data_IF_125559652310
#
_entry.id   IF_125559652310
#
_cell.length_a   1.000
_cell.length_b   1.000
_cell.length_c   1.000
_cell.angle_alpha   90.00
_cell.angle_beta   90.00
_cell.angle_gamma   90.00
#
_symmetry.space_group_name_H-M   'P 1'
#
loop_
_entity.id
_entity.type
_entity.pdbx_description
1 polymer ?
#
# COMPACT_ATOMS: atom_id res chain seq x y z
N UNK A 1 21.30 9.75 15.16
CA UNK A 1 20.31 8.12 15.60
C UNK A 1 19.30 8.50 16.35
N UNK A 2 17.62 8.68 14.89
CA UNK A 2 16.90 9.51 15.31
C UNK A 2 15.56 8.08 16.59
N UNK A 3 15.39 8.47 17.21
CA UNK A 3 14.88 7.53 18.87
C UNK A 3 13.19 7.12 18.44
N UNK A 4 12.69 7.32 17.33
CA UNK A 4 11.58 7.39 16.95
C UNK A 4 11.47 6.34 15.69
N UNK A 5 12.53 5.33 15.37
CA UNK A 5 12.23 3.75 14.75
C UNK A 5 12.14 2.88 15.70
N UNK A 6 12.02 3.15 17.10
CA UNK A 6 12.17 1.59 17.62
C UNK A 6 10.55 1.50 18.55
N UNK A 7 9.42 2.47 17.57
CA UNK A 7 8.20 2.40 18.41
C UNK A 7 7.20 0.79 17.20
N UNK A 8 7.40 -0.05 17.65
CA UNK A 8 6.35 -1.31 17.14
C UNK A 8 5.37 -0.30 15.49
N UNK A 9 5.41 -0.38 14.65
CA UNK A 9 4.06 0.41 13.56
C UNK A 9 2.84 -0.26 14.28
N UNK A 10 2.71 -1.15 14.34
CA UNK A 10 1.29 -0.92 15.58
C UNK A 10 0.71 -0.53 16.62
N UNK A 11 1.62 0.16 17.39
CA UNK A 11 1.61 0.90 18.48
C UNK A 11 1.29 2.41 18.14
N UNK A 12 1.03 2.76 16.72
CA UNK A 12 1.14 4.39 16.38
C UNK A 12 -0.80 4.20 16.18
N UNK A 13 -1.55 4.37 17.15
CA UNK A 13 -3.45 4.57 16.85
C UNK A 13 -3.74 5.25 16.03
N UNK A 14 -3.39 6.44 16.02
CA UNK A 14 -3.89 7.60 14.62
C UNK A 14 -3.69 6.53 13.37
N UNK A 15 -2.54 6.16 13.31
CA UNK A 15 -2.54 5.47 11.99
C UNK A 15 -3.19 4.50 12.03
N UNK A 16 -3.69 3.55 12.58
CA UNK A 16 -4.28 2.26 12.58
C UNK A 16 -5.87 3.00 12.68
N UNK A 17 -6.27 4.04 12.87
CA UNK A 17 -7.43 4.75 12.87
C UNK A 17 -7.51 5.09 11.42
N UNK A 18 -6.23 5.79 10.90
CA UNK A 18 -6.85 6.72 9.17
C UNK A 18 -6.70 5.30 8.40
N UNK A 19 -6.03 3.86 8.49
CA UNK A 19 -6.11 3.19 7.62
C UNK A 19 -7.20 2.54 7.54
N UNK A 20 -8.06 2.26 9.34
CA UNK A 20 -9.55 1.39 9.75
C UNK A 20 -10.74 2.90 8.43
N UNK A 21 -10.55 4.16 8.63
CA UNK A 21 -11.45 5.28 7.96
C UNK A 21 -11.28 4.66 6.65
N UNK A 22 -9.73 4.65 6.09
CA UNK A 22 -9.40 4.72 4.67
C UNK A 22 -10.25 3.21 4.20
N UNK A 23 -10.30 1.94 4.77
CA UNK A 23 -10.62 0.74 4.31
C UNK A 23 -12.04 0.54 4.67
N UNK A 24 -12.69 1.24 5.73
CA UNK A 24 -14.06 1.40 5.43
C UNK A 24 -15.26 2.51 4.86
N UNK A 25 -14.37 3.17 4.22
CA UNK A 25 -14.67 4.00 2.95
C UNK A 25 -14.87 3.48 1.62
N UNK A 26 -13.57 2.61 1.45
CA UNK A 26 -13.57 1.81 0.24
C UNK A 26 -14.57 0.53 0.46
N UNK A 27 -14.83 -0.14 1.45
CA UNK A 27 -15.35 -0.63 1.83
C UNK A 27 -17.56 -0.92 1.80
N UNK A 28 -17.68 0.49 1.97
CA UNK A 28 -19.10 1.21 1.60
C UNK A 28 -18.83 1.35 0.02
N UNK A 29 -17.86 1.49 -1.04
CA UNK A 29 -17.73 2.24 -2.59
C UNK A 29 -18.04 0.45 -3.01
N UNK A 30 -17.41 -0.67 -2.29
CA UNK A 30 -17.40 -1.88 -3.02
C UNK A 30 -18.56 -2.64 -3.75
N UNK A 31 -19.78 -2.49 -3.21
CA UNK A 31 -20.91 -2.66 -3.95
C UNK A 31 -20.70 -2.22 -5.39
N UNK A 32 -20.66 -1.21 -5.49
CA UNK A 32 -20.78 0.05 -6.77
C UNK A 32 -19.83 -0.06 -7.57
N UNK A 33 -19.13 -0.33 -7.24
CA UNK A 33 -17.59 -0.30 -8.27
C UNK A 33 -16.76 -1.56 -8.57
N UNK A 34 -17.25 -3.03 -8.07
CA UNK A 34 -16.08 -4.24 -8.16
C UNK A 34 -14.95 -4.56 -7.81
N UNK A 35 -14.83 -3.81 -6.54
CA UNK A 35 -12.97 -3.41 -6.78
C UNK A 35 -12.11 -4.23 -6.79
N UNK A 36 -12.91 -5.68 -6.57
CA UNK A 36 -11.70 -6.70 -6.56
C UNK A 36 -10.93 -6.83 -8.14
N UNK A 37 -11.69 -5.69 -9.00
CA UNK A 37 -10.78 -6.02 -10.69
C UNK A 37 -9.93 -4.69 -10.43
N UNK A 38 -9.88 -3.82 -9.44
CA UNK A 38 -9.09 -2.79 -9.19
C UNK A 38 -6.94 -3.16 -9.16
N UNK A 39 -6.63 -1.96 -9.48
CA UNK A 39 -5.51 -1.96 -9.38
C UNK A 39 -4.90 -1.21 -8.07
N UNK A 40 -4.75 -1.83 -7.11
CA UNK A 40 -4.13 -0.98 -5.73
C UNK A 40 -2.68 -0.45 -5.86
N UNK A 41 -2.28 0.88 -6.06
CA UNK A 41 -0.77 1.04 -6.09
C UNK A 41 -0.67 2.00 -4.59
N UNK A 42 0.48 1.41 -3.88
CA UNK A 42 0.52 2.71 -2.72
C UNK A 42 2.09 2.25 -1.87
N UNK A 43 2.29 3.15 -1.28
CA UNK A 43 3.42 2.76 -0.25
C UNK A 43 3.39 1.90 0.47
N UNK A 44 3.92 0.76 0.71
CA UNK A 44 3.95 0.10 1.81
C UNK A 44 5.30 0.01 3.24
N UNK A 45 5.11 -0.84 4.28
CA UNK A 45 6.02 -0.31 4.94
C UNK A 45 6.66 -1.95 4.93
N UNK A 46 7.83 -2.52 6.05
CA UNK A 46 8.81 -3.32 5.63
C UNK A 46 7.86 -4.73 5.62
N UNK A 47 6.30 -4.49 6.04
CA UNK A 47 5.82 -6.15 6.27
C UNK A 47 4.32 -5.93 5.58
N UNK A 48 3.88 -4.70 5.13
CA UNK A 48 3.28 -4.67 3.62
C UNK A 48 1.65 -4.66 4.42
N UNK A 49 1.34 -4.24 5.85
CA UNK A 49 0.34 -4.57 6.51
C UNK A 49 -0.76 -4.10 5.84
N UNK A 50 -1.19 -2.80 5.02
CA UNK A 50 -1.86 -2.03 4.22
C UNK A 50 -2.22 -3.01 2.71
N UNK A 51 -1.50 -3.45 2.33
CA UNK A 51 -1.78 -4.28 1.27
C UNK A 51 -2.62 -5.49 1.50
N UNK A 52 -1.79 -6.26 3.29
CA UNK A 52 -2.66 -7.57 3.49
C UNK A 52 -3.96 -7.27 3.59
N UNK A 53 -4.55 -5.72 4.34
CA UNK A 53 -5.61 -5.38 4.76
C UNK A 53 -6.36 -5.03 3.62
N UNK A 54 -6.02 -4.61 2.63
CA UNK A 54 -6.82 -4.30 1.16
C UNK A 54 -7.53 -5.32 0.43
N UNK A 55 -6.29 -6.47 0.41
CA UNK A 55 -6.56 -8.04 -0.45
C UNK A 55 -7.64 -8.65 0.52
N UNK A 56 -7.60 -8.65 2.07
CA UNK A 56 -7.90 -9.66 2.96
C UNK A 56 -9.68 -8.76 2.85
N UNK A 57 -10.14 -7.38 2.68
CA UNK A 57 -11.41 -6.61 2.82
C UNK A 57 -11.83 -6.15 1.70
N UNK A 58 -11.22 -6.25 0.31
CA UNK A 58 -11.59 -5.85 -0.60
C UNK A 58 -11.79 -6.89 -2.30
N UNK A 59 -10.57 -7.86 -1.33
CA UNK A 59 -10.70 -8.78 -2.63
C UNK A 59 -9.52 -8.33 -3.90
N UNK A 60 -8.78 -7.21 -3.60
CA UNK A 60 -8.20 -6.64 -4.83
C UNK A 60 -7.00 -8.00 -4.80
N UNK A 61 -6.45 -8.28 -5.82
CA UNK A 61 -5.72 -8.99 -6.31
C UNK A 61 -4.24 -8.29 -6.99
N UNK A 62 -4.87 -7.34 -7.71
CA UNK A 62 -3.81 -6.41 -8.38
C UNK A 62 -3.15 -5.85 -7.96
N UNK A 63 -2.13 -5.51 -7.15
CA UNK A 63 -1.45 -4.73 -6.37
C UNK A 63 0.32 -4.52 -6.39
N UNK A 64 0.28 -3.12 -6.72
CA UNK A 64 2.08 -2.58 -6.43
C UNK A 64 2.13 -1.81 -5.53
N UNK A 65 3.50 -2.26 -4.69
CA UNK A 65 4.17 -1.09 -3.70
C UNK A 65 5.24 -0.98 -4.16
N UNK A 66 5.50 0.28 -3.91
CA UNK A 66 6.54 1.34 -4.69
C UNK A 66 7.34 1.69 -3.00
N UNK A 67 8.81 1.41 -3.31
CA UNK A 67 9.55 1.91 -2.44
C UNK A 67 10.86 2.47 -3.15
N UNK A 68 11.44 3.19 -2.39
CA UNK A 68 12.49 3.79 -3.08
C UNK A 68 13.82 3.52 -1.74
N UNK A 69 13.97 3.07 -0.96
CA UNK A 69 14.66 2.11 -0.09
C UNK A 69 14.82 1.02 -0.08
N UNK A 70 16.22 0.80 -0.29
CA UNK A 70 16.23 -0.26 -0.92
C UNK A 70 16.34 -1.27 0.11
N UNK A 71 16.97 -1.18 1.54
CA UNK A 71 16.65 -2.56 2.87
C UNK A 71 15.66 -2.21 3.15
N UNK A 72 14.29 -1.70 2.86
CA UNK A 72 12.65 -1.83 2.86
C UNK A 72 12.35 -2.56 2.32
N UNK A 73 12.40 -2.10 0.63
CA UNK A 73 12.40 -2.89 -0.21
C UNK A 73 12.98 -4.67 -0.10
N UNK A 74 14.19 -4.89 0.28
CA UNK A 74 14.35 -6.23 0.61
C UNK A 74 13.75 -6.67 1.42
N UNK A 75 13.48 -6.18 2.39
CA UNK A 75 12.21 -6.61 3.72
C UNK A 75 10.70 -6.67 3.40
N UNK A 76 10.18 -6.06 2.36
CA UNK A 76 9.01 -5.97 1.86
C UNK A 76 9.08 -7.16 0.87
N UNK A 77 10.17 -7.75 0.24
CA UNK A 77 10.24 -8.75 -0.45
C UNK A 77 10.20 -10.02 0.07
N UNK A 78 10.54 -10.37 1.15
CA UNK A 78 11.16 -11.52 2.03
C UNK A 78 9.97 -11.20 2.68
N UNK A 79 9.34 -10.47 3.53
CA UNK A 79 7.98 -10.59 4.38
C UNK A 79 6.60 -10.52 3.49
N UNK A 80 6.80 -10.49 2.21
CA UNK A 80 5.58 -10.71 1.22
C UNK A 80 4.34 -11.47 1.43
N UNK A 81 3.65 -10.72 1.86
CA UNK A 81 2.56 -11.85 2.67
C UNK A 81 1.59 -12.33 1.92
N UNK A 82 1.22 -11.60 0.52
CA UNK A 82 0.57 -11.76 -0.63
C UNK A 82 1.32 -11.90 -2.05
N UNK A 83 1.48 -13.23 -2.82
CA UNK A 83 2.18 -13.46 -3.74
C UNK A 83 1.81 -12.72 -4.86
N UNK A 84 0.75 -12.19 -5.11
CA UNK A 84 0.23 -11.05 -6.06
C UNK A 84 0.62 -9.52 -5.94
N UNK A 85 1.35 -9.08 -4.71
CA UNK A 85 1.74 -8.03 -4.42
C UNK A 85 3.16 -7.96 -5.24
N UNK A 86 3.39 -7.12 -6.27
CA UNK A 86 4.82 -6.48 -6.86
C UNK A 86 5.06 -5.56 -6.06
N UNK A 87 6.76 -5.53 -5.87
CA UNK A 87 7.36 -4.56 -5.05
C UNK A 87 8.25 -3.98 -5.76
N UNK A 88 8.23 -2.99 -6.14
CA UNK A 88 9.30 -1.82 -7.54
C UNK A 88 9.64 -1.29 -6.37
N UNK A 89 11.23 -1.42 -6.79
CA UNK A 89 12.14 -0.40 -6.21
C UNK A 89 12.22 0.66 -7.06
N UNK A 90 11.61 1.76 -6.77
CA UNK A 90 11.57 2.76 -7.80
C UNK A 90 10.79 3.85 -7.21
N UNK A 91 11.21 5.25 -7.12
CA UNK A 91 10.41 6.56 -6.88
C UNK A 91 8.94 6.13 -7.51
N UNK A 92 8.11 7.20 -6.35
CA UNK A 92 6.52 7.37 -7.19
C UNK A 92 5.99 7.79 -8.21
N UNK A 93 7.27 8.40 -8.62
CA UNK A 93 6.93 9.81 -9.31
C UNK A 93 7.74 9.04 -11.15
N UNK A 94 8.45 8.63 -10.59
CA UNK A 94 9.03 7.69 -12.12
C UNK A 94 8.62 6.36 -12.10
N UNK A 95 7.75 5.89 -11.32
CA UNK A 95 6.74 4.77 -11.72
C UNK A 95 5.67 5.13 -12.10
N UNK A 96 5.09 6.26 -11.62
CA UNK A 96 3.72 6.70 -12.72
C UNK A 96 4.05 7.46 -14.01
N UNK A 97 5.00 7.98 -14.34
CA UNK A 97 5.64 8.78 -15.30
C UNK A 97 5.93 7.41 -16.50
N UNK A 98 6.44 6.21 -16.04
CA UNK A 98 6.27 5.32 -16.65
C UNK A 98 5.17 4.29 -17.07
N UNK A 99 4.51 4.30 -16.15
CA UNK A 99 3.21 3.55 -15.92
C UNK A 99 1.98 3.57 -16.70
N UNK A 100 0.98 3.05 -17.62
CA UNK A 100 -0.32 2.91 -18.28
C UNK A 100 -0.61 1.97 -17.32
N UNK A 101 -2.04 1.97 -17.24
CA UNK A 101 -3.11 1.53 -16.14
C UNK A 101 -4.05 0.76 -17.12
N UNK A 102 -4.27 -0.56 -17.33
CA UNK A 102 -4.86 -1.15 -18.07
C UNK A 102 -6.24 -1.51 -17.21
N UNK A 103 -6.07 -1.30 -15.60
CA UNK A 103 -7.68 -1.52 -15.03
C UNK A 103 -7.56 -0.03 -14.38
N UNK A 104 -8.74 0.17 -13.47
CA UNK A 104 -8.85 0.98 -12.77
C UNK A 104 -8.05 0.91 -11.54
N UNK A 105 -7.30 2.07 -11.24
CA UNK A 105 -6.50 1.92 -10.43
C UNK A 105 -6.66 2.97 -8.77
N UNK A 106 -6.71 2.64 -7.68
CA UNK A 106 -6.83 2.84 -6.58
C UNK A 106 -5.16 3.38 -5.89
N UNK A 107 -4.97 4.97 -6.21
CA UNK A 107 -3.72 5.23 -5.70
C UNK A 107 -3.64 6.08 -4.40
N UNK A 108 -2.94 5.22 -3.51
CA UNK A 108 -2.43 6.13 -1.95
C UNK A 108 -1.19 6.49 -2.02
N UNK A 109 -1.07 8.05 -2.49
CA UNK A 109 -0.40 9.15 -2.27
C UNK A 109 0.25 9.70 -1.39
N UNK A 110 1.13 9.47 -0.35
CA UNK A 110 1.54 9.89 0.67
C UNK A 110 1.59 11.52 0.48
N UNK A 111 0.68 12.20 0.47
CA UNK A 111 1.20 13.94 0.14
C UNK A 111 2.15 13.95 1.22
N UNK A 112 3.55 14.03 1.10
CA UNK A 112 4.63 14.72 1.81
C UNK A 112 4.44 16.21 1.96
N UNK A 113 3.22 16.58 2.63
CA UNK A 113 3.32 18.03 2.82
C UNK A 113 4.18 18.97 3.59
N UNK A 114 5.11 19.54 3.17
CA UNK A 114 5.93 20.92 4.17
C UNK A 114 6.07 20.89 5.12
#
# INVERSE_FOLDING_TARGET
>A
MSAGSSLPYKLRPNKAVDRELFLSLLMRLAPSFVLEKYHYVGLGGPFLEDFRLVHARLGIEKMTCIEVEEEVHKRQLFNRPIASIECIHSSLEDYLDQTDFDSPAIRLVRLYGA
#
